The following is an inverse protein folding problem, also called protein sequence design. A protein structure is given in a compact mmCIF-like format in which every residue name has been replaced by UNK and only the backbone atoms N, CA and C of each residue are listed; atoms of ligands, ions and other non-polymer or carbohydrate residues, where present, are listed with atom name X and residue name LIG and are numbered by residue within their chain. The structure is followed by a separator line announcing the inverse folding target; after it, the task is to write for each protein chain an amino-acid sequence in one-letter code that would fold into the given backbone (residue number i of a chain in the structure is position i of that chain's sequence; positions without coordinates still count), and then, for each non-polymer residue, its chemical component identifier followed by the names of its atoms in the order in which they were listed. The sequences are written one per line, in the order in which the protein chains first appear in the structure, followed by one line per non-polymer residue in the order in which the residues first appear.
data_IF_188691868556
#
_entry.id   IF_188691868556
#
_cell.length_a   1.000
_cell.length_b   1.000
_cell.length_c   1.000
_cell.angle_alpha   90.00
_cell.angle_beta   90.00
_cell.angle_gamma   90.00
#
_symmetry.space_group_name_H-M   'P 1'
#
loop_
_entity.id
_entity.type
_entity.pdbx_description
1 polymer ?
#
# COMPACT_ATOMS: atom_id res chain seq x y z
N UNK A 1 -16.62 -7.03 0.82
CA UNK A 1 -15.52 -7.52 1.46
C UNK A 1 -15.24 -9.10 0.37
N UNK A 2 -14.05 -9.59 -0.09
CA UNK A 2 -14.44 -10.42 -0.95
C UNK A 2 -13.13 -11.54 -0.25
N UNK A 3 -12.90 -12.97 0.25
CA UNK A 3 -12.43 -13.95 0.24
C UNK A 3 -12.00 -14.71 -0.74
N UNK A 4 -11.20 -14.77 -0.94
CA UNK A 4 -10.75 -15.65 -2.39
C UNK A 4 -9.49 -16.86 -1.91
N UNK A 5 -9.57 -18.18 -2.34
CA UNK A 5 -8.60 -18.92 -1.73
C UNK A 5 -7.79 -19.64 -3.43
N UNK A 6 -6.53 -19.28 -3.52
CA UNK A 6 -5.75 -19.56 -4.85
C UNK A 6 -4.49 -21.05 -4.45
N UNK A 7 -4.51 -22.23 -5.09
CA UNK A 7 -3.41 -22.83 -5.03
C UNK A 7 -2.51 -23.05 -6.28
N UNK A 8 -1.16 -22.42 -5.57
CA UNK A 8 -0.21 -22.60 -6.68
C UNK A 8 0.65 -23.92 -6.24
N UNK A 9 0.72 -24.85 -6.79
CA UNK A 9 1.59 -25.80 -6.94
C UNK A 9 2.69 -26.59 -5.95
N UNK A 10 1.97 -26.62 -4.77
CA UNK A 10 2.51 -27.10 -3.00
C UNK A 10 1.95 -25.71 -1.98
N UNK A 11 1.69 -24.56 -2.45
CA UNK A 11 0.94 -24.24 -1.32
C UNK A 11 -0.03 -23.13 -1.44
N UNK A 12 -0.81 -23.06 -0.42
CA UNK A 12 -2.05 -22.36 -0.16
C UNK A 12 -2.01 -21.08 -0.14
N UNK A 13 -2.43 -19.88 -1.21
CA UNK A 13 -2.73 -18.48 -1.16
C UNK A 13 -3.87 -18.18 -0.66
N UNK A 14 -4.28 -17.60 0.42
CA UNK A 14 -5.62 -16.62 0.63
C UNK A 14 -5.50 -15.25 0.42
N UNK A 15 -6.40 -14.76 -0.06
CA UNK A 15 -6.52 -13.34 -0.25
C UNK A 15 -8.06 -12.44 -0.08
N UNK A 16 -7.73 -11.53 1.00
CA UNK A 16 -9.00 -10.93 0.81
C UNK A 16 -9.00 -9.56 0.13
N UNK A 17 -9.91 -9.28 -0.73
CA UNK A 17 -10.01 -7.59 -1.64
C UNK A 17 -11.13 -7.07 -0.64
N UNK A 18 -10.83 -5.85 -0.87
CA UNK A 18 -12.39 -4.73 -0.66
C UNK A 18 -12.25 -3.75 -1.89
N UNK A 19 -13.04 -3.30 -2.11
CA UNK A 19 -12.98 -2.95 -3.79
C UNK A 19 -13.01 -1.40 -2.93
N UNK A 20 -11.92 -0.53 -3.60
CA UNK A 20 -12.10 0.65 -3.41
C UNK A 20 -12.69 1.73 -4.54
N UNK A 21 -13.16 3.55 -3.85
CA UNK A 21 -13.93 4.16 -4.94
C UNK A 21 -12.77 4.48 -5.91
N UNK A 22 -13.03 4.87 -7.13
CA UNK A 22 -12.50 5.06 -8.57
C UNK A 22 -11.36 5.98 -8.63
N UNK A 23 -10.52 6.08 -8.69
CA UNK A 23 -9.55 7.09 -8.90
C UNK A 23 -9.21 7.97 -7.71
N UNK A 24 -9.25 6.99 -6.57
CA UNK A 24 -9.28 7.24 -5.27
C UNK A 24 -7.46 6.92 -4.57
N UNK A 25 -6.00 7.72 -3.88
CA UNK A 25 -4.83 7.13 -3.26
C UNK A 25 -5.72 6.57 -1.92
N UNK A 26 -4.97 5.39 -1.64
CA UNK A 26 -5.48 4.69 -0.53
C UNK A 26 -3.94 3.74 0.29
N UNK A 27 -3.85 3.77 1.33
CA UNK A 27 -2.96 3.19 1.81
C UNK A 27 -3.56 2.16 2.69
N UNK A 28 -3.97 0.90 2.96
CA UNK A 28 -4.50 -0.04 3.69
C UNK A 28 -4.08 -0.33 4.81
N UNK A 29 -3.98 -0.38 5.62
CA UNK A 29 -3.38 -1.27 7.06
C UNK A 29 -4.51 -2.19 7.69
N UNK A 30 -3.88 -3.58 7.75
CA UNK A 30 -4.51 -4.97 8.06
C UNK A 30 -4.47 -5.39 9.24
N UNK A 31 -5.30 -5.73 9.87
CA UNK A 31 -5.52 -6.81 11.17
C UNK A 31 -6.56 -7.97 10.82
N UNK A 32 -6.03 -9.32 10.49
CA UNK A 32 -6.56 -10.17 9.92
C UNK A 32 -6.25 -11.61 11.30
N UNK A 33 -7.30 -12.41 11.23
CA UNK A 33 -7.47 -13.46 12.17
C UNK A 33 -8.02 -14.18 11.77
N UNK A 34 -7.55 -15.71 11.79
CA UNK A 34 -8.22 -17.25 11.90
C UNK A 34 -8.55 -17.78 12.84
N UNK A 35 -10.04 -17.93 12.61
CA UNK A 35 -10.92 -18.49 14.00
C UNK A 35 -10.32 -19.88 14.01
N UNK A 36 -10.02 -21.02 15.01
CA UNK A 36 -10.74 -22.14 15.15
C UNK A 36 -10.86 -22.77 16.34
N UNK A 37 -11.98 -23.02 16.69
CA UNK A 37 -12.61 -23.60 17.48
C UNK A 37 -12.17 -23.13 18.86
N UNK A 38 -11.25 -22.93 19.42
CA UNK A 38 -10.75 -22.79 21.01
C UNK A 38 -9.61 -21.48 20.93
N UNK A 39 -9.19 -20.89 19.86
CA UNK A 39 -8.30 -20.57 19.53
C UNK A 39 -8.48 -19.14 18.05
N UNK A 40 -7.82 -18.19 18.26
CA UNK A 40 -7.76 -17.17 17.32
C UNK A 40 -6.17 -16.59 17.24
N UNK A 41 -5.75 -17.02 15.88
CA UNK A 41 -4.46 -16.67 15.15
C UNK A 41 -4.69 -15.39 13.89
N UNK A 42 -3.36 -14.68 14.95
CA UNK A 42 -2.92 -13.36 13.96
C UNK A 42 -2.58 -13.92 12.62
N UNK A 43 -3.29 -13.52 11.47
CA UNK A 43 -2.61 -13.86 10.37
C UNK A 43 -1.87 -12.74 10.05
N UNK A 44 0.06 -12.88 9.62
CA UNK A 44 1.06 -12.11 9.05
C UNK A 44 0.54 -12.27 7.54
N UNK A 45 0.44 -11.25 6.67
CA UNK A 45 0.51 -11.24 5.07
C UNK A 45 1.06 -10.17 4.64
N UNK A 46 1.33 -9.73 3.56
CA UNK A 46 1.86 -8.60 2.37
C UNK A 46 0.34 -7.83 2.32
N UNK A 47 0.41 -6.93 2.27
CA UNK A 47 -0.44 -5.70 1.78
C UNK A 47 -0.64 -5.26 0.02
N UNK A 48 -1.49 -5.32 -0.41
CA UNK A 48 -0.90 -4.42 -2.23
C UNK A 48 -1.87 -3.84 -2.37
N UNK A 49 -2.18 -2.72 -3.34
CA UNK A 49 -3.35 -1.83 -3.62
C UNK A 49 -2.96 -1.76 -5.13
N UNK A 50 -4.20 -1.77 -5.92
CA UNK A 50 -4.18 -1.33 -7.09
C UNK A 50 -5.39 -0.23 -7.44
N UNK A 51 -5.66 -0.10 -8.72
CA UNK A 51 -6.59 1.04 -8.76
C UNK A 51 -8.28 0.95 -8.65
N UNK A 52 -8.44 -0.04 -8.20
CA UNK A 52 -9.83 -1.08 -7.83
C UNK A 52 -9.91 -1.54 -6.49
N UNK A 53 -9.18 -2.09 -5.72
CA UNK A 53 -9.04 -2.90 -4.81
C UNK A 53 -7.65 -2.71 -3.97
N UNK A 54 -8.17 -3.07 -2.72
CA UNK A 54 -6.90 -2.81 -1.26
C UNK A 54 -7.01 -4.78 -1.41
N UNK A 55 -5.86 -5.28 -1.12
CA UNK A 55 -5.59 -6.67 -0.91
C UNK A 55 -4.80 -6.86 0.18
N UNK A 56 -5.46 -8.25 0.94
CA UNK A 56 -4.03 -8.78 1.79
C UNK A 56 -4.35 -10.07 1.39
N UNK A 57 -2.28 -10.52 1.57
CA UNK A 57 -2.33 -12.08 1.20
C UNK A 57 -1.47 -12.70 1.95
N UNK A 58 -1.34 -13.35 2.83
CA UNK A 58 -1.66 -14.34 3.64
C UNK A 58 -0.90 -15.89 2.96
N UNK A 59 0.34 -16.87 3.36
CA UNK A 59 0.61 -17.67 3.05
C UNK A 59 0.24 -18.55 4.18
N UNK A 60 -0.01 -19.43 4.44
CA UNK A 60 -0.49 -20.61 4.58
C UNK A 60 -0.81 -20.79 6.10
N UNK A 61 -2.28 -20.48 5.88
CA UNK A 61 -3.06 -20.39 7.58
C UNK A 61 -3.17 -22.22 8.00
N UNK A 62 -2.20 -23.01 7.75
CA UNK A 62 -2.00 -24.54 7.79
C UNK A 62 -3.09 -25.15 7.15
N UNK A 63 -3.08 -26.48 7.42
CA UNK A 63 -4.35 -27.29 6.55
C UNK A 63 -5.52 -27.43 7.14
N UNK A 64 -5.46 -26.73 8.62
CA UNK A 64 -6.54 -26.61 9.66
C UNK A 64 -7.74 -25.21 9.08
N UNK A 65 -8.31 -26.68 8.75
CA UNK A 65 -10.24 -25.86 8.22
C UNK A 65 -10.07 -24.52 9.19
N UNK A 66 -10.22 -23.28 8.78
CA UNK A 66 -10.96 -21.87 9.68
C UNK A 66 -12.57 -22.47 9.77
N UNK A 67 -13.02 -22.28 10.79
CA UNK A 67 -14.18 -22.00 10.66
C UNK A 67 -14.77 -20.74 10.48
N UNK A 68 -13.87 -19.42 10.82
CA UNK A 68 -14.50 -18.11 10.05
C UNK A 68 -13.25 -17.83 10.57
N UNK A 69 -12.84 -16.26 9.74
CA UNK A 69 -12.27 -15.26 9.44
C UNK A 69 -13.02 -13.71 9.71
N UNK A 70 -12.30 -12.92 10.65
CA UNK A 70 -12.40 -11.67 10.79
C UNK A 70 -11.31 -10.98 10.93
N UNK A 71 -11.32 -9.55 11.07
CA UNK A 71 -10.83 -8.31 10.97
C UNK A 71 -11.38 -7.67 11.09
N UNK A 72 -10.08 -6.09 10.79
CA UNK A 72 -10.52 -5.00 10.24
C UNK A 72 -8.90 -4.93 9.25
N UNK A 73 -9.74 -3.79 8.05
CA UNK A 73 -8.84 -3.42 7.27
C UNK A 73 -9.11 -1.47 8.13
N UNK A 74 -8.38 -0.32 7.72
CA UNK A 74 -7.89 0.59 8.43
C UNK A 74 -7.59 1.40 6.99
N UNK A 75 -8.43 1.85 5.91
CA UNK A 75 -7.67 2.61 4.70
C UNK A 75 -7.99 3.81 5.28
N UNK A 76 -6.73 4.64 4.97
CA UNK A 76 -6.31 5.72 4.61
C UNK A 76 -7.11 6.08 3.14
N UNK A 77 -8.12 7.53 3.03
CA UNK A 77 -8.50 7.54 1.85
C UNK A 77 -7.60 9.33 1.54
N UNK A 78 -6.80 9.45 0.67
CA UNK A 78 -5.98 10.73 0.33
C UNK A 78 -7.43 11.40 -1.07
N UNK A 79 -7.53 12.58 0.06
CA UNK A 79 -8.64 13.78 -1.34
C UNK A 79 -7.57 14.82 -1.40
N UNK A 80 -7.72 15.54 -2.43
CA UNK A 80 -7.14 16.75 -2.73
C UNK A 80 -5.56 16.76 -2.85
N UNK A 81 -5.41 15.83 -3.57
CA UNK A 81 -4.16 15.66 -3.45
C UNK A 81 -3.23 17.05 -4.63
N UNK A 82 -2.55 17.40 -4.11
CA UNK A 82 -1.78 18.68 -4.53
C UNK A 82 -0.36 17.84 -5.52
N UNK A 83 0.15 18.28 -6.27
CA UNK A 83 1.16 17.82 -6.28
C UNK A 83 2.85 18.58 -6.16
N UNK A 84 3.50 19.42 -5.61
CA UNK A 84 4.23 19.95 -5.39
C UNK A 84 5.57 19.65 -6.03
N UNK A 85 6.03 20.29 -6.74
CA UNK A 85 7.55 19.75 -7.62
C UNK A 85 8.50 21.19 -6.96
N UNK A 86 9.59 20.62 -6.72
CA UNK A 86 11.05 21.73 -6.33
C UNK A 86 11.95 21.14 -6.97
N UNK A 87 12.74 22.42 -7.70
CA UNK A 87 14.17 22.41 -7.58
C UNK A 87 15.06 22.72 -6.51
N UNK A 88 16.88 22.38 -7.09
CA UNK A 88 17.74 21.71 -6.33
C UNK A 88 17.55 23.50 -5.79
N UNK A 89 18.01 24.29 -6.41
CA UNK A 89 17.62 26.08 -6.36
C UNK A 89 16.75 26.44 -5.75
N UNK A 90 15.11 25.77 -5.97
CA UNK A 90 13.85 26.12 -4.42
C UNK A 90 14.43 25.98 -3.43
N UNK A 91 15.21 24.55 -2.72
CA UNK A 91 15.67 23.95 -1.82
C UNK A 91 16.83 24.13 -1.17
N UNK A 92 17.72 24.74 -1.67
CA UNK A 92 18.54 25.73 -0.87
C UNK A 92 18.27 26.34 0.01
N UNK A 93 17.31 26.79 0.33
CA UNK A 93 17.07 27.65 1.22
C UNK A 93 15.76 27.07 1.57
N UNK A 94 15.13 26.74 3.45
CA UNK A 94 13.95 26.17 3.93
C UNK A 94 12.71 27.10 2.96
N UNK A 95 12.14 26.00 2.41
CA UNK A 95 11.07 26.15 1.87
C UNK A 95 9.30 25.97 2.81
N UNK A 96 9.20 27.31 3.11
CA UNK A 96 8.03 27.02 3.94
C UNK A 96 6.55 27.09 2.89
N UNK A 97 5.79 26.13 2.23
CA UNK A 97 4.83 26.34 1.55
C UNK A 97 3.66 26.15 1.96
N UNK A 98 2.37 27.11 2.34
CA UNK A 98 1.35 27.37 2.32
C UNK A 98 0.29 26.81 1.05
N UNK A 99 -0.49 25.43 1.36
CA UNK A 99 -1.23 24.96 0.86
C UNK A 99 -2.60 24.66 1.14
N UNK A 100 -3.69 24.62 -0.33
CA UNK A 100 -5.00 24.34 0.11
C UNK A 100 -5.50 23.95 1.84
N UNK A 101 -6.45 24.35 2.00
CA UNK A 101 -7.27 23.55 3.14
C UNK A 101 -5.99 23.38 4.62
N UNK A 102 -5.57 24.90 4.86
CA UNK A 102 -4.80 24.94 6.23
C UNK A 102 -3.49 24.22 6.29
N UNK A 103 -3.42 23.29 4.68
CA UNK A 103 -1.82 22.42 4.65
C UNK A 103 -0.49 23.16 4.62
N UNK A 104 0.76 23.12 5.48
CA UNK A 104 1.53 23.50 5.25
C UNK A 104 2.74 22.77 5.08
N UNK A 105 3.58 22.89 4.18
CA UNK A 105 4.83 22.11 3.90
C UNK A 105 5.99 22.87 4.09
N UNK A 106 6.54 22.45 5.23
CA UNK A 106 8.07 22.55 5.28
C UNK A 106 9.36 21.77 4.89
N UNK A 107 9.91 21.95 4.22
CA UNK A 107 11.08 21.33 3.55
C UNK A 107 12.47 21.87 3.74
N UNK A 108 13.16 20.71 3.68
CA UNK A 108 15.09 21.61 3.09
C UNK A 108 15.76 19.86 2.42
N UNK A 109 16.43 20.38 1.54
CA UNK A 109 16.95 19.62 1.05
C UNK A 109 18.66 19.79 1.30
N UNK A 110 19.25 19.01 1.88
CA UNK A 110 21.05 19.29 2.42
C UNK A 110 21.21 17.77 1.33
N UNK A 111 22.33 18.37 0.60
CA UNK A 111 22.92 17.23 -0.48
C UNK A 111 21.50 16.05 -1.07
N UNK A 112 21.94 15.22 -0.14
CA UNK A 112 21.59 13.75 -0.91
C UNK A 112 19.85 13.50 0.17
N UNK A 113 19.78 14.22 1.21
CA UNK A 113 18.93 14.23 2.28
C UNK A 113 17.52 15.51 2.61
N UNK A 114 16.65 14.82 2.27
CA UNK A 114 15.35 15.67 2.44
C UNK A 114 14.42 15.65 3.71
N UNK A 115 14.65 16.35 4.00
CA UNK A 115 13.96 16.57 5.64
C UNK A 115 12.45 17.66 5.32
N UNK A 116 11.10 16.95 5.96
CA UNK A 116 10.22 17.44 5.35
C UNK A 116 9.09 17.24 6.56
N UNK A 117 8.13 18.21 6.63
CA UNK A 117 7.36 18.45 7.73
C UNK A 117 5.69 18.39 6.82
N UNK A 118 5.10 18.15 7.09
CA UNK A 118 3.24 18.44 6.56
C UNK A 118 2.74 18.48 7.90
N UNK A 119 2.33 19.46 8.28
CA UNK A 119 1.11 20.05 8.97
C UNK A 119 -0.53 19.91 8.66
N UNK A 120 -1.51 19.28 8.84
CA UNK A 120 -2.52 19.21 8.07
C UNK A 120 -3.08 18.49 7.08
N UNK A 121 -1.93 17.99 6.84
CA UNK A 121 -1.72 16.90 5.77
C UNK A 121 -1.36 15.94 5.63
N UNK A 122 -0.92 14.48 4.55
CA UNK A 122 -0.37 14.11 4.16
C UNK A 122 0.59 13.45 3.29
N UNK A 123 1.87 13.05 3.29
CA UNK A 123 2.34 12.73 1.94
C UNK A 123 2.46 11.55 1.05
N UNK A 124 1.39 11.36 0.54
CA UNK A 124 0.88 10.25 -0.27
C UNK A 124 2.29 9.59 -1.24
N UNK A 125 2.99 10.62 -1.82
CA UNK A 125 4.05 9.87 -2.91
C UNK A 125 5.13 10.78 -2.57
N UNK A 126 6.33 10.55 -2.62
CA UNK A 126 7.90 10.89 -2.70
C UNK A 126 8.73 10.24 -3.84
N UNK A 127 9.03 10.97 -4.59
CA UNK A 127 10.31 10.84 -5.22
C UNK A 127 11.03 12.14 -6.42
N UNK A 128 12.68 11.79 -6.01
CA UNK A 128 13.72 12.35 -6.37
C UNK A 128 14.00 12.05 -7.89
N UNK A 129 14.86 13.21 -8.54
CA UNK A 129 15.45 12.80 -10.16
C UNK A 129 16.49 14.05 -9.67
N UNK A 130 17.63 13.17 -10.58
CA UNK A 130 18.72 13.86 -11.10
C UNK A 130 18.56 14.54 -12.05
N UNK A 131 19.88 15.09 -12.16
CA UNK A 131 20.10 16.64 -13.26
C UNK A 131 19.68 15.96 -15.19
N UNK A 132 19.93 14.38 -15.32
CA UNK A 132 19.48 13.99 -15.90
C UNK A 132 18.01 13.06 -16.58
N UNK A 133 17.09 13.70 -15.28
CA UNK A 133 15.57 13.24 -15.27
C UNK A 133 15.46 11.99 -14.77
N UNK A 134 16.75 11.27 -14.16
CA UNK A 134 16.68 10.15 -13.79
C UNK A 134 16.09 9.86 -12.41
N UNK A 135 14.76 8.84 -12.07
CA UNK A 135 14.62 8.51 -10.78
C UNK A 135 15.83 8.05 -9.71
N UNK A 136 16.04 8.57 -8.91
CA UNK A 136 16.45 8.65 -7.36
C UNK A 136 16.00 7.65 -6.69
N UNK A 137 16.68 6.79 -6.30
CA UNK A 137 16.46 5.55 -5.17
C UNK A 137 16.63 6.24 -4.19
N UNK A 138 15.18 5.86 -3.18
CA UNK A 138 14.94 6.32 -1.91
C UNK A 138 16.41 5.16 -0.85
N UNK A 139 16.96 5.55 -0.05
CA UNK A 139 17.54 4.43 1.02
C UNK A 139 16.24 4.52 2.37
N UNK A 140 15.79 3.45 2.16
CA UNK A 140 14.95 2.73 3.39
C UNK A 140 15.24 2.91 4.79
N UNK A 141 16.04 3.46 5.29
CA UNK A 141 16.46 4.28 6.28
C UNK A 141 15.63 5.92 6.11
N UNK A 142 14.47 5.66 6.91
CA UNK A 142 14.21 7.35 7.35
C UNK A 142 14.55 7.73 8.51
N UNK A 143 14.11 8.84 9.48
CA UNK A 143 14.62 9.01 10.74
C UNK A 143 13.58 10.25 11.09
N UNK A 144 12.90 10.36 12.05
CA UNK A 144 11.73 11.26 12.48
C UNK A 144 12.81 12.07 14.05
N UNK A 145 12.41 13.11 13.58
CA UNK A 145 13.17 14.15 15.13
C UNK A 145 12.22 15.16 14.64
N UNK A 146 11.88 15.29 16.24
CA UNK A 146 11.66 16.75 16.37
C UNK A 146 9.98 17.02 15.06
N UNK A 147 9.47 16.35 14.84
CA UNK A 147 7.80 16.55 13.85
C UNK A 147 8.42 16.65 12.21
N UNK A 148 9.66 16.26 12.17
CA UNK A 148 10.43 16.26 10.41
C UNK A 148 10.77 14.73 10.51
N UNK A 149 10.66 14.77 9.43
CA UNK A 149 10.64 13.32 8.59
C UNK A 149 11.85 13.84 7.77
N UNK A 150 13.01 12.64 7.62
CA UNK A 150 14.38 12.55 6.72
C UNK A 150 14.59 11.58 6.15
N UNK A 151 14.54 11.62 4.58
CA UNK A 151 15.11 10.67 3.87
C UNK A 151 16.16 10.93 2.87
N UNK A 152 16.54 9.63 2.56
CA UNK A 152 18.10 9.86 1.79
C UNK A 152 17.83 9.56 0.36
N UNK A 153 18.53 9.89 -0.60
CA UNK A 153 18.75 8.95 -1.96
C UNK A 153 20.08 9.02 -1.85
N UNK A 154 20.26 7.94 -2.89
CA UNK A 154 21.31 7.36 -3.60
C UNK A 154 21.78 8.38 -4.87
N UNK A 155 22.38 9.46 -4.37
CA UNK A 155 22.48 10.54 -5.29
C UNK A 155 22.14 11.87 -4.69
N UNK A 156 22.83 12.71 -5.50
CA UNK A 156 22.15 14.45 -5.16
C UNK A 156 20.46 14.42 -6.20
N UNK A 157 19.61 14.64 -5.55
CA UNK A 157 18.43 15.75 -6.09
C UNK A 157 18.39 16.65 -7.32
N UNK A 158 18.56 16.71 -8.31
CA UNK A 158 18.17 17.86 -8.69
C UNK A 158 16.70 18.44 -8.67
N UNK A 159 15.59 17.34 -8.89
CA UNK A 159 14.28 18.04 -8.67
C UNK A 159 13.84 16.99 -7.86
N UNK A 160 12.71 17.03 -6.99
CA UNK A 160 11.86 16.25 -5.86
C UNK A 160 10.42 16.77 -6.20
N UNK A 161 9.71 15.50 -6.05
CA UNK A 161 8.21 15.64 -6.54
C UNK A 161 7.28 14.83 -5.17
N UNK A 162 6.64 15.49 -4.55
CA UNK A 162 6.14 15.26 -3.43
C UNK A 162 4.35 15.57 -3.80
N UNK A 163 3.76 14.42 -3.70
CA UNK A 163 2.31 14.35 -3.47
C UNK A 163 1.39 14.61 -2.15
N UNK A 164 1.28 15.51 -2.18
CA UNK A 164 0.56 15.77 -0.88
C UNK A 164 -1.13 15.58 -0.80
N UNK A 165 -1.93 14.73 0.23
CA UNK A 165 -3.17 15.30 -0.10
C UNK A 165 -3.49 16.13 1.67
N UNK A 166 -4.65 17.02 1.45
CA UNK A 166 -4.51 18.05 1.84
C UNK A 166 -6.13 17.62 2.61
N UNK A 167 -6.50 16.60 2.15
CA UNK A 167 -7.79 15.59 2.63
C UNK A 167 -6.99 14.35 2.97
N UNK A 168 -7.61 14.08 4.13
CA UNK A 168 -6.87 12.49 4.77
C UNK A 168 -8.45 11.77 5.13
N UNK A 169 -9.34 11.33 4.78
CA UNK A 169 -10.53 10.47 5.11
C UNK A 169 -9.72 8.97 5.88
N UNK A 170 -9.63 9.03 7.46
CA UNK A 170 -9.70 7.62 7.62
C UNK A 170 -11.05 6.59 7.67
N UNK A 171 -11.17 5.52 7.28
CA UNK A 171 -12.01 4.60 6.94
C UNK A 171 -11.87 3.45 7.69
N UNK A 172 -12.28 2.66 8.84
CA UNK A 172 -12.42 1.59 9.58
C UNK A 172 -13.71 0.54 8.94
N UNK A 173 -13.07 -0.81 7.71
CA UNK A 173 -13.80 -1.60 7.91
C UNK A 173 -13.57 -2.73 8.77
N UNK A 174 -14.75 -3.21 9.49
CA UNK A 174 -15.04 -4.52 10.31
C UNK A 174 -15.24 -5.48 9.80
N UNK A 175 -14.76 -6.73 9.07
CA UNK A 175 -15.41 -7.59 8.42
C UNK A 175 -14.98 -9.43 9.81
N UNK A 176 -16.64 -9.98 8.98
CA UNK A 176 -16.21 -11.62 9.49
C UNK A 176 -16.76 -12.28 8.68
N UNK A 177 -15.92 -13.63 7.83
CA UNK A 177 -15.95 -14.30 7.19
C UNK A 177 -16.96 -15.83 7.52
N UNK A 178 -17.73 -16.32 7.82
CA UNK A 178 -18.35 -17.37 7.95
C UNK A 178 -18.52 -18.31 7.27
N UNK A 179 -18.46 -18.11 5.95
CA UNK A 179 -18.55 -19.45 4.56
C UNK A 179 -17.07 -20.34 4.28
N UNK A 180 -18.19 -21.45 4.52
CA UNK A 180 -17.04 -22.35 4.17
C UNK A 180 -16.37 -22.02 2.53
N UNK A 181 -14.74 -21.76 2.69
CA UNK A 181 -14.04 -21.37 1.37
C UNK A 181 -14.65 -22.67 0.22
N UNK A 182 -15.31 -21.80 -0.91
CA UNK A 182 -16.25 -22.77 -1.81
C UNK A 182 -14.54 -23.51 -2.50
N UNK A 183 -14.96 -24.60 -2.21
CA UNK A 183 -13.65 -25.90 -3.46
C UNK A 183 -14.12 -25.31 -4.28
N UNK A 184 -12.78 -25.04 -5.40
CA UNK A 184 -12.54 -24.92 -6.38
C UNK A 184 -12.89 -26.05 -7.20
N UNK A 185 -14.54 -25.96 -8.50
CA UNK A 185 -15.24 -27.07 -8.73
C UNK A 185 -13.56 -27.47 -9.74
N UNK A 186 -13.07 -28.50 -9.50
CA UNK A 186 -12.21 -28.86 -10.70
C UNK A 186 -12.36 -28.34 -12.21
N UNK A 187 -11.83 -27.73 -13.19
CA UNK A 187 -12.07 -27.69 -14.25
C UNK A 187 -12.10 -28.77 -14.71
N UNK A 188 -12.51 -29.92 -15.40
CA UNK A 188 -12.37 -31.52 -15.91
C UNK A 188 -12.06 -30.90 -17.15
N UNK A 189 -10.38 -31.43 -17.09
CA UNK A 189 -10.34 -31.62 -18.60
C UNK A 189 -9.95 -32.47 -18.66
N UNK A 190 -10.91 -32.50 -20.09
CA UNK A 190 -11.31 -33.80 -20.85
C UNK A 190 -10.06 -33.62 -21.87
N UNK A 191 -9.42 -34.88 -21.34
CA UNK A 191 -8.17 -35.18 -22.01
C UNK A 191 -8.57 -35.69 -23.53
N UNK A 192 -9.10 -35.28 -24.65
CA UNK A 192 -9.54 -35.98 -25.86
C UNK A 192 -8.44 -36.13 -27.01
N UNK A 193 -7.02 -36.66 -26.67
CA UNK A 193 -6.18 -36.56 -27.42
C UNK A 193 -7.12 -36.99 -29.09
N UNK A 194 -6.61 -36.03 -30.16
CA UNK A 194 -6.82 -36.41 -31.45
C UNK A 194 -6.28 -38.00 -31.97
N UNK A 195 -6.48 -38.97 -32.22
CA UNK A 195 -5.33 -39.55 -32.89
C UNK A 195 -4.98 -38.99 -33.95
N UNK A 196 -3.54 -39.41 -34.40
CA UNK A 196 -3.03 -39.01 -35.49
C UNK A 196 -3.27 -39.44 -36.53
N UNK A 197 -3.49 -39.04 -37.58
CA UNK A 197 -3.78 -39.90 -38.64
C UNK A 197 -2.67 -40.61 -39.47
N UNK A 198 -2.83 -41.91 -39.37
CA UNK A 198 -1.25 -42.71 -40.21
C UNK A 198 -1.04 -42.18 -41.60
#
# INVERSE_FOLDING_TARGET
VHWHQEEQQSHFKQRLSVALPENVAVQPDWEVYAHHRESRVRLNGASMVDNQQATFLCRDIGSRRTDQMSGSVLLNVFGQIERVTLRQQDLDNMCCLKMPGNTYLDLTLDKNRLSYMVLGGDVVQLAAYDDQGRRLMQDPAWRFQAGMKSVYFWGVPDKVVLDISTQTQVSRLNFKVTEPLEPITRPQYTTSLPALIR
#
